data_IF_777152647797
#
_entry.id   IF_777152647797
#
_cell.length_a   1.000
_cell.length_b   1.000
_cell.length_c   1.000
_cell.angle_alpha   90.00
_cell.angle_beta   90.00
_cell.angle_gamma   90.00
#
_symmetry.space_group_name_H-M   'P 1'
#
loop_
_entity.id
_entity.type
_entity.pdbx_description
1 polymer ?
#
# COMPACT_ATOMS: atom_id res chain seq x y z
N UNK A 1 -6.72 0.01 12.70
CA UNK A 1 -7.14 0.90 13.43
C UNK A 1 -8.04 2.43 12.72
N UNK A 2 -8.68 3.43 13.33
CA UNK A 2 -9.24 4.43 12.57
C UNK A 2 -8.15 5.27 12.30
N UNK A 3 -8.35 6.38 11.36
CA UNK A 3 -7.51 7.58 11.09
C UNK A 3 -8.21 8.61 11.50
N UNK A 4 -7.42 9.51 12.64
CA UNK A 4 -8.33 10.69 12.99
C UNK A 4 -8.02 11.63 12.37
N UNK A 5 -8.49 12.76 12.43
CA UNK A 5 -7.85 14.33 12.34
C UNK A 5 -6.53 14.47 12.94
N UNK A 6 -5.80 14.73 12.44
CA UNK A 6 -4.37 15.21 12.65
C UNK A 6 -3.20 14.33 13.06
N UNK A 7 -3.52 12.90 13.05
CA UNK A 7 -3.12 11.61 12.77
C UNK A 7 -2.33 12.20 11.30
N UNK A 8 -1.20 11.36 11.50
CA UNK A 8 -0.50 11.34 10.40
C UNK A 8 -0.04 9.24 9.67
N UNK A 9 -0.55 9.48 8.53
CA UNK A 9 -0.48 8.16 8.34
C UNK A 9 0.71 7.92 7.26
N UNK A 10 1.75 6.87 7.69
CA UNK A 10 2.84 6.61 6.49
C UNK A 10 2.90 5.19 5.99
N UNK A 11 2.72 5.51 4.55
CA UNK A 11 2.37 4.52 3.75
C UNK A 11 3.56 3.67 3.39
N UNK A 12 3.57 2.09 3.39
CA UNK A 12 5.19 1.78 3.05
C UNK A 12 3.94 0.47 2.01
N UNK A 13 4.86 -0.18 0.79
CA UNK A 13 4.62 -1.08 -0.07
C UNK A 13 5.93 -1.82 -0.31
N UNK A 14 5.40 -2.89 -0.50
CA UNK A 14 6.23 -4.06 -1.15
C UNK A 14 5.88 -4.83 -2.63
N UNK A 15 6.21 -4.74 -3.81
CA UNK A 15 6.07 -6.01 -4.64
C UNK A 15 5.85 -7.49 -4.14
N UNK A 16 4.53 -7.94 -4.15
CA UNK A 16 5.11 -9.24 -3.99
C UNK A 16 4.60 -10.36 -4.78
N UNK A 17 4.27 -9.85 -6.18
CA UNK A 17 4.45 -10.77 -7.65
C UNK A 17 4.27 -9.74 -8.86
N UNK A 18 4.86 -10.09 -9.37
CA UNK A 18 5.44 -9.53 -10.93
C UNK A 18 5.24 -10.94 -11.96
N UNK A 19 3.64 -11.17 -12.98
CA UNK A 19 3.67 -11.86 -13.44
C UNK A 19 3.04 -11.23 -14.60
N UNK A 20 4.14 -10.99 -16.47
CA UNK A 20 3.65 -10.96 -17.61
C UNK A 20 3.23 -9.68 -17.63
N UNK A 21 3.75 -9.22 -16.77
CA UNK A 21 3.53 -7.24 -16.68
C UNK A 21 2.49 -7.02 -15.59
N UNK A 22 1.86 -7.58 -15.46
CA UNK A 22 0.49 -7.75 -14.17
C UNK A 22 1.69 -7.74 -12.44
N UNK A 23 2.05 -6.76 -12.13
CA UNK A 23 2.57 -6.47 -11.08
C UNK A 23 1.26 -6.30 -9.68
N UNK A 24 1.94 -7.38 -8.66
CA UNK A 24 1.34 -7.16 -7.73
C UNK A 24 1.35 -6.63 -6.29
N UNK A 25 1.31 -5.36 -5.27
CA UNK A 25 1.52 -4.69 -4.42
C UNK A 25 0.85 -4.82 -3.14
N UNK A 26 1.64 -5.27 -2.28
CA UNK A 26 1.22 -5.25 -0.91
C UNK A 26 1.64 -3.63 -0.24
N UNK A 27 0.60 -3.37 0.10
CA UNK A 27 0.43 -1.44 0.42
C UNK A 27 -0.01 -1.82 2.11
N UNK A 28 0.27 -1.07 3.11
CA UNK A 28 0.33 -0.72 4.33
C UNK A 28 0.61 0.63 4.76
N UNK A 29 -0.90 1.19 5.03
CA UNK A 29 -0.81 2.61 6.09
C UNK A 29 -0.57 2.39 7.21
N UNK A 30 0.35 2.60 8.42
CA UNK A 30 -0.41 3.33 9.81
C UNK A 30 -0.11 4.08 10.34
N UNK A 31 -0.77 4.29 11.14
CA UNK A 31 -0.10 5.47 12.08
C UNK A 31 -0.03 5.20 13.46
N UNK A 32 -0.03 6.12 14.65
CA UNK A 32 0.36 5.56 16.24
C UNK A 32 -0.31 4.78 16.57
N UNK A 33 -1.32 4.38 16.29
CA UNK A 33 -2.58 3.25 16.67
C UNK A 33 -2.08 1.79 15.92
N UNK A 34 -1.46 1.87 15.09
CA UNK A 34 -0.98 1.10 14.21
C UNK A 34 -1.76 0.85 12.56
N UNK A 35 -1.46 -0.34 12.11
CA UNK A 35 -2.53 -0.49 10.91
C UNK A 35 -3.20 0.00 10.30
N UNK A 36 -4.03 1.49 9.86
CA UNK A 36 -4.93 1.55 9.57
C UNK A 36 -5.73 1.00 8.39
N UNK A 37 -4.76 0.53 7.23
CA UNK A 37 -4.96 -0.06 5.80
C UNK A 37 -4.23 -1.49 5.61
N UNK A 38 -5.00 -2.41 5.72
CA UNK A 38 -3.58 -3.41 4.74
C UNK A 38 -4.88 -3.35 3.22
N UNK A 39 -3.91 -3.57 2.17
CA UNK A 39 -4.46 -3.21 0.71
C UNK A 39 -3.57 -4.29 -0.02
N UNK A 40 -4.17 -5.05 -1.02
CA UNK A 40 -3.68 -5.72 -2.53
C UNK A 40 -4.04 -5.20 -3.62
N UNK A 41 -2.68 -4.16 -3.87
CA UNK A 41 -2.64 -3.28 -5.73
C UNK A 41 -2.41 -4.03 -6.26
N UNK A 42 -3.51 -4.60 -7.93
CA UNK A 42 -2.80 -4.69 -9.16
C UNK A 42 -2.72 -3.60 -10.27
N UNK A 43 -1.17 -4.13 -10.48
CA UNK A 43 -1.27 -2.51 -11.56
C UNK A 43 -0.53 -3.13 -12.73
N UNK A 44 -0.52 -2.51 -14.33
CA UNK A 44 0.28 -2.67 -15.13
C UNK A 44 1.22 -1.51 -15.35
N UNK A 45 3.28 -1.53 -15.48
CA UNK A 45 3.72 -0.15 -15.61
C UNK A 45 4.32 0.35 -16.86
N UNK A 46 3.99 1.02 -17.18
CA UNK A 46 5.01 0.93 -18.51
C UNK A 46 5.53 2.81 -18.15
N UNK A 47 6.78 2.26 -19.17
CA UNK A 47 7.42 3.87 -19.25
C UNK A 47 7.31 4.79 -19.80
N UNK A 48 7.76 6.31 -19.49
CA UNK A 48 7.19 7.44 -19.53
C UNK A 48 7.98 8.18 -20.50
#
# INVERSE_FOLDING_TARGET
MPWYAYDTVTFSGEVTAVNDGLITVKVVGRNTLGDHVTATVELSMRDS
#
